data_IF_111219654400
#
_entry.id   IF_111219654400
#
_cell.length_a   1.000
_cell.length_b   1.000
_cell.length_c   1.000
_cell.angle_alpha   90.00
_cell.angle_beta   90.00
_cell.angle_gamma   90.00
#
_symmetry.space_group_name_H-M   'P 1'
#
loop_
_entity.id
_entity.type
_entity.pdbx_description
1 polymer ?
#
# COMPACT_ATOMS: atom_id res chain seq x y z
N UNK A 1 21.47 1.00 -13.99
CA UNK A 1 20.97 0.76 -14.17
C UNK A 1 19.49 0.40 -13.94
N UNK A 2 18.37 0.98 -14.84
CA UNK A 2 17.13 1.36 -14.39
C UNK A 2 16.75 0.25 -15.02
N UNK A 3 16.38 -0.94 -14.67
CA UNK A 3 15.73 -2.12 -15.28
C UNK A 3 14.04 -1.60 -15.78
N UNK A 4 14.21 -1.23 -17.36
CA UNK A 4 13.09 -0.72 -18.34
C UNK A 4 12.13 -2.18 -18.39
N UNK A 5 10.74 -1.70 -17.27
CA UNK A 5 10.01 -2.66 -17.15
C UNK A 5 8.92 -2.76 -18.51
N UNK A 6 9.48 -3.76 -19.39
CA UNK A 6 8.38 -4.04 -20.66
C UNK A 6 7.38 -4.03 -20.32
N UNK A 7 5.91 -3.25 -20.03
CA UNK A 7 4.72 -3.77 -19.77
C UNK A 7 3.89 -4.39 -20.88
N UNK A 8 4.85 -5.02 -22.08
CA UNK A 8 4.05 -6.19 -23.00
C UNK A 8 4.83 -7.42 -22.99
N UNK A 9 5.55 -7.93 -21.57
CA UNK A 9 6.17 -9.34 -21.21
C UNK A 9 4.99 -9.68 -20.23
N UNK A 10 3.75 -8.95 -19.99
CA UNK A 10 2.53 -9.39 -18.99
C UNK A 10 1.87 -10.61 -19.21
N UNK A 11 2.01 -10.57 -20.71
CA UNK A 11 0.84 -12.00 -21.09
C UNK A 11 2.21 -13.13 -21.46
N UNK A 12 1.35 -13.97 -20.54
CA UNK A 12 1.70 -15.43 -19.75
C UNK A 12 0.82 -16.83 -20.20
N UNK A 13 0.83 -17.91 -19.64
CA UNK A 13 -0.51 -19.01 -19.88
C UNK A 13 -0.24 -20.13 -18.95
N UNK A 14 -1.65 -20.17 -18.62
CA UNK A 14 -0.68 -21.70 -17.30
C UNK A 14 -0.48 -22.84 -18.59
N UNK A 15 0.45 -22.72 -17.69
CA UNK A 15 1.54 -24.28 -18.54
C UNK A 15 0.24 -25.59 -18.29
N UNK A 16 -0.22 -25.71 -17.17
CA UNK A 16 -1.17 -26.99 -16.71
C UNK A 16 -2.32 -26.49 -16.24
N UNK A 17 -3.48 -27.11 -16.42
CA UNK A 17 -4.98 -26.70 -15.97
C UNK A 17 -4.72 -26.74 -14.23
N UNK A 18 -5.57 -25.41 -13.94
CA UNK A 18 -5.90 -25.77 -12.81
C UNK A 18 -7.45 -25.60 -12.19
N UNK A 19 -7.30 -26.77 -10.83
CA UNK A 19 -9.01 -26.84 -9.90
C UNK A 19 -9.20 -24.93 -9.55
N UNK A 20 -10.50 -24.88 -9.07
CA UNK A 20 -10.94 -23.41 -8.50
C UNK A 20 -10.55 -23.94 -6.78
N UNK A 21 -9.86 -24.88 -6.41
CA UNK A 21 -9.38 -25.14 -5.08
C UNK A 21 -8.05 -24.78 -4.81
N UNK A 22 -7.44 -24.89 -6.46
CA UNK A 22 -5.91 -24.84 -6.03
C UNK A 22 -5.18 -23.73 -5.64
N UNK A 23 -4.26 -23.70 -4.78
CA UNK A 23 -3.54 -22.69 -4.34
C UNK A 23 -2.35 -22.59 -5.05
N UNK A 24 -1.48 -23.25 -5.63
CA UNK A 24 -0.45 -23.07 -6.39
C UNK A 24 -0.97 -23.28 -8.06
N UNK A 25 -0.66 -22.40 -8.78
CA UNK A 25 -0.80 -22.46 -10.18
C UNK A 25 0.56 -23.19 -10.93
N UNK A 26 0.62 -23.11 -12.48
CA UNK A 26 2.27 -23.24 -13.09
C UNK A 26 1.98 -22.66 -14.38
N UNK A 27 3.16 -22.01 -14.51
CA UNK A 27 3.16 -20.86 -15.64
C UNK A 27 3.83 -21.54 -16.74
N UNK A 28 3.69 -20.88 -17.78
CA UNK A 28 4.39 -21.13 -19.38
C UNK A 28 5.59 -20.81 -19.32
N UNK A 29 5.74 -19.75 -18.82
CA UNK A 29 7.17 -19.05 -18.30
C UNK A 29 8.21 -19.25 -17.17
N UNK A 30 9.52 -19.62 -17.30
CA UNK A 30 10.14 -19.56 -16.34
C UNK A 30 10.63 -18.04 -15.58
N UNK A 31 10.05 -17.54 -14.55
CA UNK A 31 10.63 -16.39 -13.64
C UNK A 31 12.00 -16.25 -13.47
N UNK A 32 12.82 -17.33 -13.71
CA UNK A 32 14.47 -17.33 -13.75
C UNK A 32 14.92 -17.45 -15.10
N UNK A 33 14.16 -17.19 -16.15
CA UNK A 33 14.37 -17.00 -17.40
C UNK A 33 15.17 -15.67 -17.27
N UNK A 34 16.19 -15.48 -18.45
CA UNK A 34 16.91 -13.96 -18.63
C UNK A 34 16.03 -12.69 -18.85
N UNK A 35 14.87 -12.49 -18.58
CA UNK A 35 14.17 -11.72 -18.17
C UNK A 35 13.09 -12.00 -17.44
N UNK A 36 13.09 -11.30 -16.53
CA UNK A 36 12.05 -11.66 -15.05
C UNK A 36 10.62 -11.21 -15.53
N UNK A 37 9.98 -11.43 -15.72
CA UNK A 37 8.71 -11.79 -16.43
C UNK A 37 7.41 -11.03 -15.39
N UNK A 38 8.11 -11.17 -14.26
CA UNK A 38 7.35 -10.84 -13.09
C UNK A 38 7.87 -10.13 -12.44
N UNK A 39 7.64 -9.03 -11.30
CA UNK A 39 8.12 -8.54 -10.27
C UNK A 39 8.04 -9.68 -9.02
N UNK A 40 8.81 -9.49 -7.98
CA UNK A 40 9.00 -9.65 -6.99
C UNK A 40 7.76 -10.13 -6.10
N UNK A 41 7.48 -11.10 -5.58
CA UNK A 41 5.90 -10.98 -4.86
C UNK A 41 6.01 -10.46 -3.63
N UNK A 42 4.67 -10.07 -3.20
CA UNK A 42 3.41 -10.05 -3.59
C UNK A 42 3.56 -9.32 -4.94
N UNK A 43 2.59 -10.28 -6.04
CA UNK A 43 1.86 -9.41 -7.03
C UNK A 43 0.45 -9.76 -7.49
N UNK A 44 -0.27 -9.38 -8.45
CA UNK A 44 -1.54 -9.54 -8.97
C UNK A 44 -1.46 -10.15 -10.27
N UNK A 45 -2.10 -11.14 -10.58
CA UNK A 45 -2.32 -11.51 -11.69
C UNK A 45 -3.89 -11.84 -12.41
N UNK A 46 -4.17 -11.93 -13.36
CA UNK A 46 -5.15 -11.69 -14.00
C UNK A 46 -5.46 -12.97 -14.66
N UNK A 47 -6.46 -14.24 -14.33
CA UNK A 47 -6.23 -15.04 -15.27
C UNK A 47 -7.69 -14.72 -16.04
N UNK A 48 -7.76 -15.66 -17.40
CA UNK A 48 -8.25 -15.50 -18.34
C UNK A 48 -9.21 -14.14 -18.64
N UNK A 49 -8.45 -13.34 -18.74
CA UNK A 49 -8.83 -11.88 -18.73
C UNK A 49 -10.08 -11.12 -19.83
N UNK A 50 -10.16 -11.98 -20.46
CA UNK A 50 -11.15 -11.86 -21.87
C UNK A 50 -11.86 -12.61 -21.28
N UNK A 51 -12.37 -13.59 -20.36
CA UNK A 51 -13.89 -14.47 -20.34
C UNK A 51 -14.32 -14.31 -19.34
N UNK A 52 -15.39 -14.86 -19.46
CA UNK A 52 -16.46 -14.81 -18.24
C UNK A 52 -15.86 -15.39 -17.01
N UNK A 53 -14.96 -16.29 -16.94
CA UNK A 53 -14.47 -17.44 -15.91
C UNK A 53 -12.97 -16.07 -15.57
N UNK A 54 -12.73 -14.91 -15.63
CA UNK A 54 -12.45 -14.21 -15.26
C UNK A 54 -11.88 -14.33 -13.65
N UNK A 55 -10.76 -14.27 -13.12
CA UNK A 55 -10.26 -14.67 -11.48
C UNK A 55 -8.73 -13.76 -11.96
N UNK A 56 -8.88 -13.03 -10.88
CA UNK A 56 -8.05 -11.86 -9.66
C UNK A 56 -7.51 -13.05 -8.76
N UNK A 57 -5.95 -13.41 -8.58
CA UNK A 57 -5.25 -14.31 -8.22
C UNK A 57 -3.78 -12.78 -7.42
N UNK A 58 -3.83 -13.21 -6.31
CA UNK A 58 -2.48 -12.53 -5.81
C UNK A 58 -1.34 -14.11 -5.81
N UNK A 59 -0.59 -13.21 -6.48
CA UNK A 59 0.64 -14.38 -6.23
C UNK A 59 1.23 -13.68 -5.10
N UNK A 60 1.64 -14.53 -4.12
CA UNK A 60 2.54 -14.51 -2.89
C UNK A 60 3.75 -15.09 -2.44
N UNK A 61 3.84 -15.92 -3.52
CA UNK A 61 5.33 -16.74 -4.21
C UNK A 61 5.68 -17.57 -4.97
N UNK A 62 7.01 -17.07 -5.73
CA UNK A 62 6.88 -17.48 -7.22
C UNK A 62 8.13 -17.92 -7.21
N UNK A 63 8.28 -19.55 -7.33
CA UNK A 63 9.78 -20.68 -7.26
C UNK A 63 9.35 -21.10 -8.91
N UNK A 64 10.86 -20.48 -9.76
CA UNK A 64 10.62 -20.72 -11.05
C UNK A 64 9.37 -20.84 -11.75
N UNK A 65 8.64 -21.95 -12.53
CA UNK A 65 7.45 -21.39 -13.15
C UNK A 65 6.53 -21.87 -12.04
N UNK A 66 6.37 -22.31 -10.74
CA UNK A 66 5.17 -22.43 -9.73
C UNK A 66 4.87 -21.11 -8.89
N UNK A 67 3.56 -21.00 -8.70
CA UNK A 67 3.40 -19.84 -8.36
C UNK A 67 2.36 -20.41 -7.33
N UNK A 68 2.54 -19.63 -6.32
CA UNK A 68 1.97 -20.04 -4.80
C UNK A 68 0.78 -18.49 -4.85
N UNK A 69 -0.37 -18.80 -4.66
CA UNK A 69 -1.70 -17.98 -4.80
C UNK A 69 -2.38 -18.10 -3.94
N UNK A 70 -3.23 -16.82 -3.58
CA UNK A 70 -4.62 -16.86 -2.87
C UNK A 70 -5.47 -16.59 -3.96
N UNK A 71 -6.38 -17.44 -4.11
CA UNK A 71 -7.75 -17.24 -5.31
C UNK A 71 -8.56 -16.53 -5.14
N UNK A 72 -9.18 -16.18 -6.14
CA UNK A 72 -10.34 -15.12 -6.32
C UNK A 72 -10.39 -14.03 -5.08
N UNK A 73 -9.37 -12.73 -5.44
CA UNK A 73 -8.81 -12.38 -3.97
C UNK A 73 -9.54 -11.56 -3.54
N UNK A 74 -10.50 -10.58 -5.29
CA UNK A 74 -10.97 -9.32 -5.32
C UNK A 74 -12.57 -9.61 -4.93
N UNK A 75 -12.88 -11.00 -4.46
CA UNK A 75 -14.61 -11.14 -4.25
C UNK A 75 -14.16 -11.12 -2.67
N UNK A 76 -15.64 -10.81 -2.52
CA UNK A 76 -16.40 -11.44 -1.12
C UNK A 76 -17.20 -12.10 -0.59
N UNK A 77 -17.31 -13.61 -0.08
CA UNK A 77 -15.53 -14.16 0.56
C UNK A 77 -14.53 -14.62 -0.41
N UNK A 78 -13.03 -14.13 -0.43
CA UNK A 78 -12.17 -14.49 -0.89
C UNK A 78 -11.92 -16.08 -0.89
N UNK A 79 -11.33 -16.35 -1.84
CA UNK A 79 -10.72 -18.09 -1.91
C UNK A 79 -11.90 -19.28 -2.43
N UNK A 80 -12.80 -18.82 -3.39
CA UNK A 80 -13.45 -19.82 -3.77
C UNK A 80 -12.91 -19.47 -5.68
N UNK A 81 -11.86 -20.29 -6.32
CA UNK A 81 -11.24 -19.53 -7.17
C UNK A 81 -12.81 -20.74 -8.72
N UNK A 82 -12.00 -20.03 -9.58
CA UNK A 82 -12.16 -20.37 -10.96
C UNK A 82 -11.86 -21.60 -11.29
N UNK A 83 -11.85 -22.76 -12.00
CA UNK A 83 -11.07 -23.86 -12.40
C UNK A 83 -10.94 -22.90 -14.38
N UNK A 84 -9.57 -23.32 -14.40
CA UNK A 84 -8.92 -22.77 -15.76
C UNK A 84 -8.06 -23.93 -16.38
N UNK A 85 -8.09 -24.08 -17.45
CA UNK A 85 -7.63 -24.78 -18.37
C UNK A 85 -6.23 -24.76 -18.71
N UNK A 86 -5.24 -25.30 -19.02
CA UNK A 86 -4.01 -25.36 -19.35
C UNK A 86 -3.89 -24.43 -21.17
N UNK A 87 -3.26 -23.52 -20.89
CA UNK A 87 -2.80 -22.39 -21.88
C UNK A 87 -4.47 -21.25 -21.63
N UNK A 88 -4.54 -20.98 -20.68
CA UNK A 88 -5.22 -20.02 -20.09
C UNK A 88 -4.90 -18.88 -19.84
N UNK A 89 -5.03 -17.30 -20.56
CA UNK A 89 -3.92 -16.27 -20.21
C UNK A 89 -3.75 -16.15 -18.99
N UNK A 90 -2.64 -15.96 -18.35
CA UNK A 90 -2.08 -15.09 -17.30
C UNK A 90 -1.84 -13.32 -17.59
N UNK A 91 -2.09 -12.80 -16.95
CA UNK A 91 -1.77 -11.30 -17.20
C UNK A 91 -1.22 -10.47 -16.10
N UNK A 92 -0.16 -9.69 -15.59
CA UNK A 92 -0.03 -9.31 -14.92
C UNK A 92 -0.76 -7.94 -14.79
N UNK A 93 -1.76 -7.56 -13.69
CA UNK A 93 -2.69 -6.68 -13.29
C UNK A 93 -2.38 -5.64 -12.00
N UNK A 94 -2.68 -4.58 -12.84
CA UNK A 94 -3.03 -3.17 -11.77
C UNK A 94 -4.55 -3.51 -11.00
N UNK A 95 -4.23 -4.05 -9.70
CA UNK A 95 -5.61 -3.90 -9.12
C UNK A 95 -6.22 -3.12 -8.29
N UNK A 96 -6.74 -3.18 -7.39
CA UNK A 96 -7.12 -2.84 -5.99
C UNK A 96 -6.07 -2.37 -5.10
N UNK A 97 -5.36 -2.97 -4.93
CA UNK A 97 -3.86 -3.80 -4.22
C UNK A 97 -2.85 -2.66 -4.34
N UNK A 98 -2.54 -2.24 -5.73
CA UNK A 98 -1.83 -1.67 -6.55
C UNK A 98 -2.55 -0.12 -6.51
N UNK A 99 -3.56 0.60 -5.93
CA UNK A 99 -3.59 1.86 -6.07
C UNK A 99 -3.60 2.14 -5.00
N UNK A 100 -3.46 3.07 -4.89
CA UNK A 100 -3.08 4.05 -3.03
C UNK A 100 -4.43 3.36 -2.12
N UNK A 101 -4.37 3.75 -0.75
CA UNK A 101 -5.46 3.10 -0.29
C UNK A 101 -6.33 4.28 0.38
N UNK A 102 -7.79 4.08 0.74
CA UNK A 102 -8.02 5.36 0.65
C UNK A 102 -7.87 6.20 1.94
N UNK A 103 -7.95 7.09 2.17
CA UNK A 103 -6.68 8.47 3.25
C UNK A 103 -7.92 7.90 4.29
N UNK A 104 -7.23 7.94 5.67
CA UNK A 104 -7.39 7.63 6.83
C UNK A 104 -7.58 8.95 7.36
N UNK A 105 -8.59 9.41 8.71
CA UNK A 105 -9.02 10.48 9.21
C UNK A 105 -8.63 10.21 10.92
N UNK A 106 -7.76 11.02 11.17
CA UNK A 106 -7.44 11.43 12.53
C UNK A 106 -8.69 11.83 12.97
N UNK A 107 -8.76 11.23 14.32
CA UNK A 107 -9.92 11.36 15.08
C UNK A 107 -11.54 10.63 14.63
N UNK A 108 -11.19 10.03 13.33
CA UNK A 108 -12.63 8.87 12.73
C UNK A 108 -12.78 7.91 13.62
N UNK A 109 -14.25 7.53 13.42
CA UNK A 109 -14.62 6.10 13.93
C UNK A 109 -13.52 5.30 13.49
N UNK A 110 -12.96 4.29 14.46
CA UNK A 110 -12.07 3.21 14.10
C UNK A 110 -10.89 3.63 14.03
N UNK A 111 -10.01 4.92 13.99
CA UNK A 111 -9.15 5.15 13.12
C UNK A 111 -8.20 5.94 14.85
N UNK A 112 -6.90 6.11 14.50
CA UNK A 112 -6.27 6.86 15.46
C UNK A 112 -6.70 8.32 16.26
N UNK A 113 -6.87 8.22 17.42
CA UNK A 113 -7.36 9.41 18.00
C UNK A 113 -6.40 9.89 17.82
N UNK A 114 -6.43 11.77 18.12
CA UNK A 114 -5.44 12.88 18.55
C UNK A 114 -5.21 12.80 19.76
N UNK A 115 -4.35 13.25 20.44
CA UNK A 115 -3.50 13.51 21.83
C UNK A 115 -3.68 14.70 22.55
N UNK A 116 -3.77 14.71 23.98
CA UNK A 116 -3.95 16.13 24.70
C UNK A 116 -5.35 16.96 23.76
N UNK A 117 -4.81 18.18 23.38
CA UNK A 117 -6.10 19.18 22.94
C UNK A 117 -5.51 19.31 21.45
N UNK A 118 -5.33 18.23 21.39
CA UNK A 118 -4.63 18.47 19.19
C UNK A 118 -6.33 18.30 18.89
N UNK A 119 -6.69 18.95 17.61
CA UNK A 119 -8.43 18.64 17.15
C UNK A 119 -7.51 19.34 15.52
N UNK A 120 -8.46 18.81 14.62
CA UNK A 120 -8.18 18.72 13.37
C UNK A 120 -8.37 20.46 12.86
N UNK A 121 -7.81 20.60 12.10
CA UNK A 121 -7.68 22.15 11.49
C UNK A 121 -8.97 22.74 10.67
N UNK A 122 -9.23 23.97 10.21
CA UNK A 122 -10.35 24.43 9.40
C UNK A 122 -10.54 23.51 8.48
N UNK A 123 -9.40 23.67 7.45
CA UNK A 123 -9.41 23.32 6.05
C UNK A 123 -9.77 22.49 5.70
N UNK A 124 -8.32 21.22 6.15
CA UNK A 124 -8.27 20.11 5.95
C UNK A 124 -7.79 19.29 7.26
N UNK A 125 -8.65 18.37 7.52
CA UNK A 125 -8.18 17.29 8.30
C UNK A 125 -7.11 16.43 8.04
N UNK A 126 -6.66 15.82 8.90
CA UNK A 126 -5.39 15.32 9.09
C UNK A 126 -5.68 14.17 8.75
N UNK A 127 -5.00 13.29 7.85
CA UNK A 127 -5.12 12.53 7.61
C UNK A 127 -3.79 11.32 7.19
N UNK A 128 -4.02 10.20 7.04
CA UNK A 128 -2.93 9.41 6.70
C UNK A 128 -3.37 8.58 5.58
N UNK A 129 -2.42 8.01 4.77
CA UNK A 129 -2.74 7.20 3.90
C UNK A 129 -1.09 6.47 3.31
N UNK A 130 -1.04 4.91 2.82
CA UNK A 130 -0.30 4.81 1.98
C UNK A 130 -0.33 4.29 0.28
N UNK A 131 1.17 4.44 0.03
CA UNK A 131 0.72 4.02 -1.53
C UNK A 131 1.77 2.76 -1.87
N UNK A 132 1.09 2.20 -2.92
CA UNK A 132 1.67 0.52 -3.27
C UNK A 132 3.18 0.46 -3.05
N UNK A 133 4.23 1.32 -3.22
CA UNK A 133 5.32 1.27 -3.33
C UNK A 133 5.99 2.00 -1.78
N UNK A 134 5.00 1.62 -0.31
CA UNK A 134 4.98 1.80 0.65
C UNK A 134 5.30 2.85 1.31
N UNK A 135 5.22 4.19 0.58
CA UNK A 135 5.87 5.42 1.46
C UNK A 135 4.25 5.55 2.25
N UNK A 136 4.64 6.69 3.36
CA UNK A 136 3.18 6.93 4.00
C UNK A 136 3.20 7.96 4.14
N UNK A 137 1.67 8.88 3.60
CA UNK A 137 2.08 10.31 3.49
C UNK A 137 0.68 10.83 4.54
N UNK A 138 1.74 12.07 5.01
CA UNK A 138 0.71 12.68 6.10
C UNK A 138 -0.26 13.59 5.10
N UNK A 139 -1.13 14.51 5.32
CA UNK A 139 -1.76 15.72 4.85
C UNK A 139 -3.09 16.60 5.90
N UNK A 140 -2.79 17.32 5.82
CA UNK A 140 -4.23 18.22 6.51
C UNK A 140 -3.65 19.45 7.43
N UNK A 141 -4.40 19.82 8.34
CA UNK A 141 -3.99 20.73 9.63
C UNK A 141 -4.39 20.54 11.27
N UNK A 142 -3.81 20.57 11.91
CA UNK A 142 -4.18 20.21 12.84
C UNK A 142 -3.91 21.82 14.01
N UNK A 143 -4.75 21.81 15.39
CA UNK A 143 -4.60 22.83 15.96
C UNK A 143 -5.00 22.62 17.48
N UNK A 144 -4.51 23.71 18.12
CA UNK A 144 -4.89 23.45 19.82
C UNK A 144 -3.58 23.05 20.54
N UNK A 145 -3.41 21.84 20.35
CA UNK A 145 -2.26 21.44 20.88
C UNK A 145 -0.96 22.06 21.42
N UNK A 146 -0.61 21.80 22.96
CA UNK A 146 0.85 21.94 23.11
C UNK A 146 1.79 21.79 22.24
N UNK A 147 2.91 22.71 22.39
CA UNK A 147 4.19 22.55 21.79
C UNK A 147 5.41 22.68 22.53
N UNK A 148 6.33 21.39 22.95
CA UNK A 148 6.11 20.24 21.77
C UNK A 148 5.49 19.12 22.91
N UNK A 149 4.36 18.58 21.75
CA UNK A 149 3.59 16.89 22.02
C UNK A 149 3.47 16.55 20.82
N UNK A 150 2.98 15.23 21.28
CA UNK A 150 2.31 14.32 20.22
C UNK A 150 1.09 14.44 20.06
N UNK A 151 0.95 14.64 18.60
CA UNK A 151 -0.12 14.91 18.19
C UNK A 151 -1.16 13.40 17.90
N UNK A 152 -0.91 12.83 17.14
CA UNK A 152 -1.36 11.67 17.33
C UNK A 152 -0.51 10.03 17.30
N UNK A 153 -0.40 8.82 17.16
CA UNK A 153 -0.12 7.77 16.81
C UNK A 153 -0.56 6.62 15.87
N UNK A 154 0.54 6.73 14.79
CA UNK A 154 0.16 6.15 13.49
C UNK A 154 0.16 4.56 14.30
N UNK A 155 -0.96 3.82 13.61
CA UNK A 155 -0.98 2.72 13.80
C UNK A 155 0.01 1.33 13.07
N UNK A 156 0.35 0.46 13.23
CA UNK A 156 1.40 -0.27 13.18
C UNK A 156 1.27 -0.73 11.51
N UNK A 157 1.95 -0.72 10.59
CA UNK A 157 2.20 -1.12 9.01
C UNK A 157 2.56 0.49 8.56
N UNK A 158 2.17 1.29 9.01
CA UNK A 158 2.29 3.29 8.86
C UNK A 158 3.25 4.08 9.73
N UNK A 159 4.22 3.25 9.92
CA UNK A 159 5.63 3.34 11.29
C UNK A 159 6.58 3.29 10.62
N UNK A 160 7.80 4.54 10.44
CA UNK A 160 9.07 4.44 9.70
C UNK A 160 9.63 3.75 10.82
N UNK A 161 10.64 2.98 9.83
CA UNK A 161 11.57 2.23 10.51
C UNK A 161 12.58 3.19 11.45
N UNK A 162 12.88 4.16 11.37
CA UNK A 162 13.18 5.23 12.17
C UNK A 162 12.92 6.00 12.36
N UNK A 163 13.46 7.50 13.34
CA UNK A 163 12.93 8.62 13.13
C UNK A 163 13.12 9.25 12.41
N UNK A 164 12.41 9.88 11.75
CA UNK A 164 12.04 11.44 10.67
C UNK A 164 11.71 12.15 10.84
N UNK A 165 12.29 13.11 10.80
CA UNK A 165 12.04 14.49 11.02
C UNK A 165 12.12 15.63 9.58
N UNK A 166 10.86 16.45 9.60
CA UNK A 166 10.10 17.13 8.52
C UNK A 166 9.95 18.53 8.75
N UNK A 167 10.47 19.65 7.91
CA UNK A 167 10.50 20.76 8.12
C UNK A 167 8.78 21.12 7.18
N UNK A 168 7.98 21.63 7.87
CA UNK A 168 6.71 21.54 7.49
C UNK A 168 6.07 23.41 8.25
N UNK A 169 4.73 23.99 7.49
CA UNK A 169 4.25 25.59 8.09
C UNK A 169 3.30 25.43 9.33
N UNK A 170 3.32 26.28 9.30
CA UNK A 170 2.90 26.45 11.09
C UNK A 170 2.00 28.08 11.00
N UNK A 171 1.20 28.15 10.27
CA UNK A 171 0.78 29.74 10.38
C UNK A 171 1.53 30.53 9.96
N UNK A 172 1.41 30.14 8.76
CA UNK A 172 2.68 31.22 7.59
C UNK A 172 4.18 31.25 8.80
N UNK A 173 4.65 30.12 9.29
CA UNK A 173 6.35 29.90 9.71
C UNK A 173 6.62 28.82 9.71
N UNK A 174 7.49 28.85 10.44
CA UNK A 174 8.66 27.28 9.82
C UNK A 174 8.09 26.47 11.47
N UNK A 175 7.77 25.07 10.87
CA UNK A 175 7.86 24.33 11.95
C UNK A 175 7.95 22.77 12.32
N UNK A 176 9.00 21.94 12.95
CA UNK A 176 9.13 20.67 13.07
C UNK A 176 8.09 19.44 13.31
N UNK A 177 8.06 18.76 12.16
CA UNK A 177 7.09 17.60 12.52
C UNK A 177 8.53 16.38 12.90
N UNK A 178 8.17 15.40 13.97
CA UNK A 178 9.39 14.15 13.86
C UNK A 178 7.77 13.49 14.07
N UNK A 179 8.46 12.19 13.46
CA UNK A 179 7.65 11.34 13.03
C UNK A 179 8.60 9.30 13.81
N UNK A 180 8.60 9.38 14.89
CA UNK A 180 8.81 8.27 15.63
C UNK A 180 8.86 6.90 14.74
N UNK A 181 9.71 6.03 15.05
CA UNK A 181 9.33 4.40 14.82
C UNK A 181 8.55 4.02 15.76
N UNK A 182 7.88 4.20 16.63
CA UNK A 182 6.64 4.48 17.53
C UNK A 182 5.71 4.33 16.99
N UNK A 183 5.39 5.59 15.62
CA UNK A 183 4.19 6.16 15.16
C UNK A 183 3.90 7.36 15.86
N UNK A 184 4.81 7.49 16.81
CA UNK A 184 4.23 8.90 17.48
C UNK A 184 4.86 10.02 16.57
N UNK A 185 3.58 11.02 15.91
CA UNK A 185 3.73 12.40 15.35
C UNK A 185 4.06 13.60 15.81
N UNK A 186 4.73 13.84 16.31
CA UNK A 186 5.18 15.09 17.44
C UNK A 186 5.00 16.36 16.60
N UNK A 187 4.78 17.37 17.69
CA UNK A 187 5.08 18.99 17.25
C UNK A 187 5.85 19.44 17.64
N UNK A 188 7.22 20.02 17.25
CA UNK A 188 8.14 20.35 18.18
C UNK A 188 7.93 22.10 18.48
N UNK A 189 8.08 22.40 17.32
CA UNK A 189 8.39 23.75 16.83
C UNK A 189 6.94 24.77 16.10
N UNK A 190 6.93 25.86 15.73
CA UNK A 190 6.07 26.63 15.38
C UNK A 190 4.61 27.25 16.18
N UNK A 191 3.83 27.44 15.44
CA UNK A 191 2.30 27.79 16.17
C UNK A 191 1.63 26.72 15.98
N UNK A 192 0.71 26.44 17.39
CA UNK A 192 -0.81 25.21 17.41
C UNK A 192 -1.89 26.09 16.67
N UNK A 193 -2.10 27.00 15.68
CA UNK A 193 -3.33 27.95 15.66
C UNK A 193 -3.35 27.33 14.37
N UNK A 194 -2.50 27.00 13.19
CA UNK A 194 -2.47 26.08 11.99
C UNK A 194 -1.39 25.24 12.29
N UNK A 195 -1.31 24.26 12.30
CA UNK A 195 -0.41 23.44 12.38
C UNK A 195 -0.03 22.03 11.14
N UNK A 196 0.35 22.37 9.67
CA UNK A 196 0.51 21.58 8.76
C UNK A 196 1.22 20.12 9.01
N UNK A 197 0.52 18.77 8.63
CA UNK A 197 1.32 17.89 7.85
C UNK A 197 1.90 17.58 6.68
N UNK A 198 1.31 18.91 5.64
CA UNK A 198 1.38 18.45 4.66
C UNK A 198 3.10 17.83 4.17
N UNK A 199 2.93 17.29 3.07
CA UNK A 199 4.59 16.72 2.57
C UNK A 199 5.39 16.09 3.57
N UNK A 200 4.83 15.81 4.57
CA UNK A 200 5.56 14.42 5.70
C UNK A 200 5.42 12.99 4.34
N UNK A 201 5.74 12.66 4.08
CA UNK A 201 5.96 11.43 3.74
C UNK A 201 7.54 10.71 4.11
N UNK A 202 7.32 8.89 4.18
CA UNK A 202 8.44 8.39 4.71
C UNK A 202 8.14 6.76 4.39
N UNK A 203 9.30 5.59 3.87
CA UNK A 203 8.81 4.81 4.05
C UNK A 203 8.29 4.00 5.24
N UNK A 204 7.59 3.08 5.35
CA UNK A 204 6.63 2.56 6.44
C UNK A 204 7.38 1.33 6.11
N UNK A 205 8.18 0.53 8.06
CA UNK A 205 8.32 -0.67 8.22
C UNK A 205 7.57 -1.45 8.08
N UNK A 206 7.35 -2.76 6.87
CA UNK A 206 6.58 -3.53 6.69
C UNK A 206 6.84 -4.89 7.58
#
# INVERSE_FOLDING_TARGET
MTAEFDLRAGDDTLAEACSATQTTIKLAHDAGGALALYPPAPFWLVLDPDNIHREDVLVTALAGQVATVTRNFSSSPPGTGVAHREGARARLAVNAGCLPEPWHGIGNAGEPAFQGTWVNGVNVPVLFGWTPDGHVWLRGTAKLGALPSVMFTLPAGYRPDHKAVFAVDSNAGYAQCVVQSTGDVEAHLGSNTAWSVDGVQFLAMQ
#
